data_IF_860808301162
#
_entry.id   IF_860808301162
#
_cell.length_a   1.000
_cell.length_b   1.000
_cell.length_c   1.000
_cell.angle_alpha   90.00
_cell.angle_beta   90.00
_cell.angle_gamma   90.00
#
_symmetry.space_group_name_H-M   'P 1'
#
loop_
_entity.id
_entity.type
_entity.pdbx_description
1 polymer ?
#
# COMPACT_ATOMS: atom_id res chain seq x y z
N UNK A 1 -4.77 -11.50 -1.07
CA UNK A 1 -5.89 -10.48 0.11
C UNK A 1 -5.92 -10.68 1.61
N UNK A 2 -5.64 -11.92 1.80
CA UNK A 2 -5.73 -12.35 3.21
C UNK A 2 -4.60 -11.53 4.09
N UNK A 3 -3.62 -11.87 3.10
CA UNK A 3 -2.16 -11.33 3.94
C UNK A 3 -2.32 -9.91 4.23
N UNK A 4 -2.57 -9.10 3.36
CA UNK A 4 -2.55 -7.65 3.19
C UNK A 4 -3.71 -7.29 4.61
N UNK A 5 -4.78 -7.63 4.64
CA UNK A 5 -5.75 -7.62 5.71
C UNK A 5 -5.17 -7.86 7.11
N UNK A 6 -4.51 -9.40 7.36
CA UNK A 6 -3.50 -9.48 8.47
C UNK A 6 -2.52 -8.72 8.95
N UNK A 7 -1.50 -8.32 8.20
CA UNK A 7 -0.47 -7.38 7.97
C UNK A 7 -1.03 -6.40 8.62
N UNK A 8 -1.76 -5.73 7.85
CA UNK A 8 -2.50 -4.45 8.44
C UNK A 8 -2.80 -3.88 9.63
N UNK A 9 -3.85 -5.23 10.05
CA UNK A 9 -4.55 -5.63 11.19
C UNK A 9 -3.39 -5.82 12.44
N UNK A 10 -2.05 -6.44 12.46
CA UNK A 10 -1.43 -6.61 13.24
C UNK A 10 -0.40 -5.00 13.77
N UNK A 11 -0.10 -4.84 12.29
CA UNK A 11 0.43 -3.16 12.59
C UNK A 11 -0.85 -1.79 13.34
N UNK A 12 -1.69 -2.41 13.05
CA UNK A 12 -2.30 -1.18 13.39
C UNK A 12 -2.95 -1.93 15.55
N UNK A 13 -2.81 -2.89 14.99
CA UNK A 13 -2.47 -3.35 17.04
C UNK A 13 -1.34 -2.67 17.43
N UNK A 14 -0.33 -3.09 17.01
CA UNK A 14 0.65 -2.82 17.23
C UNK A 14 0.83 -0.95 17.85
N UNK A 15 0.71 -0.33 16.83
CA UNK A 15 0.36 1.18 17.03
C UNK A 15 -0.89 1.45 17.93
N UNK A 16 -1.65 0.78 18.19
CA UNK A 16 -2.15 1.17 19.28
C UNK A 16 -1.70 0.94 20.81
N UNK A 17 -1.37 -0.25 21.33
CA UNK A 17 -0.66 -0.94 22.01
C UNK A 17 0.17 -0.25 22.53
N UNK A 18 1.27 0.49 21.68
CA UNK A 18 2.45 1.26 22.28
C UNK A 18 2.47 2.71 22.13
N UNK A 19 0.77 3.24 22.02
CA UNK A 19 0.29 4.83 22.29
C UNK A 19 0.71 6.01 21.31
N UNK A 20 0.94 5.29 20.24
CA UNK A 20 1.02 5.81 18.93
C UNK A 20 -0.05 6.09 17.82
N UNK A 21 -1.50 5.71 18.59
CA UNK A 21 -2.59 6.18 18.29
C UNK A 21 -3.99 5.65 19.27
N UNK A 22 -5.00 6.48 18.99
CA UNK A 22 -6.03 6.44 19.82
C UNK A 22 -7.36 6.08 18.91
N UNK A 23 -8.27 5.22 19.03
CA UNK A 23 -9.33 4.63 18.90
C UNK A 23 -10.49 5.72 19.14
N UNK A 24 -10.58 6.76 18.06
CA UNK A 24 -11.60 7.52 18.23
C UNK A 24 -13.17 7.44 18.12
N UNK A 25 -13.56 6.41 17.80
CA UNK A 25 -15.18 5.77 17.42
C UNK A 25 -14.84 4.23 17.35
N UNK A 26 -16.02 3.84 17.76
CA UNK A 26 -16.28 2.04 17.47
C UNK A 26 -17.50 2.07 16.64
N UNK A 27 -18.24 2.84 16.09
CA UNK A 27 -19.23 2.76 15.76
C UNK A 27 -18.72 3.44 13.96
N UNK A 28 -19.32 2.58 13.17
CA UNK A 28 -19.36 2.16 11.92
C UNK A 28 -20.57 3.13 10.91
N UNK A 29 -19.68 4.14 10.28
CA UNK A 29 -20.55 5.20 9.60
C UNK A 29 -19.92 5.46 8.31
N UNK A 30 -20.91 4.35 7.38
CA UNK A 30 -20.86 4.04 6.39
C UNK A 30 -21.45 5.30 5.45
N UNK A 31 -20.61 6.23 4.35
CA UNK A 31 -20.96 7.39 3.71
C UNK A 31 -21.14 7.07 2.05
N UNK A 32 -21.71 7.71 1.13
CA UNK A 32 -21.18 7.75 -0.01
C UNK A 32 -19.89 7.74 -0.75
N UNK A 33 -18.79 8.71 0.16
CA UNK A 33 -17.80 9.39 -0.11
C UNK A 33 -17.16 7.84 0.36
N UNK A 34 -17.34 7.03 1.38
CA UNK A 34 -16.60 5.89 1.97
C UNK A 34 -16.60 4.60 0.73
N UNK A 35 -17.71 5.01 -0.25
CA UNK A 35 -17.98 3.79 -0.97
C UNK A 35 -16.97 4.07 -2.06
N UNK A 36 -17.18 5.36 -2.91
CA UNK A 36 -15.91 6.12 -3.79
C UNK A 36 -14.69 5.62 -3.17
N UNK A 37 -14.22 5.77 -2.11
CA UNK A 37 -12.62 5.57 -2.04
C UNK A 37 -12.31 4.01 -2.03
N UNK A 38 -13.23 3.06 -2.38
CA UNK A 38 -13.08 2.25 -1.97
C UNK A 38 -12.66 1.41 -4.07
N UNK A 39 -13.94 2.02 -4.52
CA UNK A 39 -13.56 2.29 -6.10
C UNK A 39 -12.19 2.75 -6.55
N UNK A 40 -11.37 3.86 -5.81
CA UNK A 40 -10.55 4.48 -6.05
C UNK A 40 -9.39 3.89 -5.48
N UNK A 41 -9.48 2.98 -3.78
CA UNK A 41 -8.54 2.07 -4.16
C UNK A 41 -8.04 0.91 -5.02
N UNK A 42 -9.33 0.00 -5.48
CA UNK A 42 -9.49 -0.69 -6.56
C UNK A 42 -8.38 -0.26 -7.95
N UNK A 43 -8.20 1.25 -8.14
CA UNK A 43 -8.48 1.62 -9.27
C UNK A 43 -6.80 1.78 -8.84
N UNK A 44 -6.30 2.58 -8.04
CA UNK A 44 -4.99 2.80 -7.48
C UNK A 44 -4.04 1.41 -7.42
N UNK A 45 -4.32 0.39 -6.90
CA UNK A 45 -3.72 -1.06 -6.62
C UNK A 45 -3.55 -1.20 -8.09
N UNK A 46 -4.85 -1.59 -9.03
CA UNK A 46 -4.66 -1.73 -10.31
C UNK A 46 -3.11 -0.86 -10.61
N UNK A 47 -3.50 0.03 -11.21
CA UNK A 47 -2.56 1.20 -11.92
C UNK A 47 -1.66 1.49 -11.11
N UNK A 48 -0.63 1.29 -9.73
CA UNK A 48 0.52 1.37 -9.57
C UNK A 48 1.14 -0.32 -9.55
N UNK A 49 0.54 -1.18 -9.28
CA UNK A 49 0.92 -2.81 -9.51
C UNK A 49 1.19 -3.33 -10.79
N UNK A 50 0.70 -2.42 -11.55
CA UNK A 50 0.59 -2.53 -13.70
C UNK A 50 1.69 -2.27 -13.94
N UNK A 51 2.24 -0.62 -13.26
CA UNK A 51 2.92 0.21 -13.51
C UNK A 51 4.51 -0.40 -12.77
N UNK A 52 4.65 -0.57 -11.55
CA UNK A 52 5.43 -1.18 -11.10
C UNK A 52 5.51 -2.82 -11.15
N UNK A 53 5.27 -3.64 -11.56
CA UNK A 53 5.51 -4.99 -11.77
C UNK A 53 5.11 -5.39 -12.65
N UNK A 54 4.51 -5.22 -13.60
CA UNK A 54 3.75 -5.39 -14.65
C UNK A 54 5.15 -4.62 -15.72
N UNK A 55 5.02 -3.61 -15.73
CA UNK A 55 6.24 -2.79 -17.10
C UNK A 55 7.18 -2.09 -16.22
N UNK A 56 7.71 -1.76 -15.46
CA UNK A 56 8.82 -1.51 -14.88
C UNK A 56 9.81 -2.61 -14.68
N UNK A 57 9.26 -3.39 -14.07
CA UNK A 57 9.98 -4.87 -13.34
C UNK A 57 10.45 -5.48 -15.13
N UNK A 58 9.43 -5.81 -16.12
CA UNK A 58 9.66 -6.88 -16.95
C UNK A 58 10.49 -6.15 -18.03
N UNK A 59 10.72 -4.61 -18.21
CA UNK A 59 11.76 -4.13 -18.61
C UNK A 59 13.21 -4.62 -17.95
N UNK A 60 13.63 -4.11 -16.76
CA UNK A 60 14.70 -4.26 -16.36
C UNK A 60 15.02 -6.00 -15.79
N UNK A 61 13.97 -6.83 -16.39
CA UNK A 61 14.83 -7.95 -16.65
C UNK A 61 15.66 -8.30 -17.22
N UNK A 62 15.70 -7.70 -18.31
CA UNK A 62 17.01 -7.15 -19.06
C UNK A 62 18.20 -7.04 -18.63
N UNK A 63 18.57 -6.58 -17.19
CA UNK A 63 19.56 -6.10 -16.77
C UNK A 63 20.22 -7.33 -16.24
N UNK A 64 19.24 -8.66 -15.76
CA UNK A 64 19.89 -9.86 -15.53
C UNK A 64 20.46 -9.87 -13.84
N UNK A 65 20.01 -8.39 -13.27
CA UNK A 65 20.38 -8.32 -11.88
C UNK A 65 19.22 -8.13 -10.75
N UNK A 66 18.85 -9.04 -10.02
CA UNK A 66 17.36 -9.27 -9.36
C UNK A 66 17.40 -8.43 -8.02
N UNK A 67 19.03 -7.21 -7.80
CA UNK A 67 18.62 -6.40 -6.99
C UNK A 67 17.84 -4.55 -7.56
N UNK A 68 18.27 -4.74 -8.96
CA UNK A 68 18.44 -3.47 -9.57
C UNK A 68 16.45 -3.99 -9.99
N UNK A 69 16.15 -5.26 -10.10
CA UNK A 69 14.86 -5.38 -10.60
C UNK A 69 13.71 -5.31 -9.81
N UNK A 70 14.51 -5.21 -8.14
CA UNK A 70 13.56 -5.47 -7.65
C UNK A 70 13.54 -3.69 -6.52
N UNK A 71 14.85 -3.43 -6.79
CA UNK A 71 14.99 -1.75 -6.09
C UNK A 71 14.71 -1.25 -6.88
N UNK A 72 14.53 -0.67 -8.20
CA UNK A 72 14.64 0.98 -9.16
C UNK A 72 12.92 1.07 -9.00
N UNK A 73 12.12 -0.18 -9.08
CA UNK A 73 10.60 -0.11 -9.31
C UNK A 73 10.05 0.56 -8.03
N UNK A 74 10.75 -0.22 -6.46
CA UNK A 74 10.26 0.24 -5.22
C UNK A 74 10.61 1.32 -5.05
N UNK A 75 11.63 2.15 -5.24
CA UNK A 75 12.21 3.67 -5.49
C UNK A 75 11.47 4.64 -6.06
N UNK A 76 10.52 4.17 -7.18
CA UNK A 76 10.13 4.92 -8.13
C UNK A 76 8.60 4.64 -7.31
N UNK A 77 8.11 3.68 -6.75
CA UNK A 77 6.63 3.33 -6.24
C UNK A 77 7.25 4.96 -4.80
N UNK A 78 8.07 4.69 -3.97
CA UNK A 78 8.09 5.36 -2.95
C UNK A 78 8.02 7.17 -3.47
N UNK A 79 8.73 7.29 -4.81
CA UNK A 79 9.12 8.54 -5.05
C UNK A 79 7.81 9.31 -5.99
N UNK A 80 6.66 8.52 -6.12
CA UNK A 80 5.74 9.06 -6.55
C UNK A 80 4.60 9.75 -5.44
N UNK A 81 5.03 8.86 -4.34
CA UNK A 81 3.99 9.32 -3.18
C UNK A 81 4.53 10.87 -2.28
N UNK A 82 5.74 11.42 -3.04
CA UNK A 82 6.47 12.42 -2.20
C UNK A 82 5.88 13.75 -2.48
N UNK A 83 4.66 13.54 -3.40
CA UNK A 83 3.63 15.11 -3.53
C UNK A 83 1.98 14.94 -2.49
N UNK A 84 2.28 13.70 -2.13
CA UNK A 84 0.75 13.29 -1.35
C UNK A 84 0.84 14.22 -0.07
N UNK A 85 0.08 15.07 0.45
CA UNK A 85 -0.21 15.90 1.39
C UNK A 85 0.13 15.14 3.16
N UNK A 86 0.89 15.24 3.57
CA UNK A 86 1.05 14.91 5.02
C UNK A 86 2.38 13.71 5.18
N UNK A 87 2.86 13.57 3.39
CA UNK A 87 4.38 12.41 3.85
C UNK A 87 5.17 13.33 4.13
N UNK A 88 5.91 12.02 5.10
CA UNK A 88 6.92 12.44 5.80
C UNK A 88 8.20 11.56 4.86
N UNK A 89 9.33 11.60 5.97
CA UNK A 89 10.82 11.49 5.10
C UNK A 89 10.20 9.95 5.28
N UNK A 90 10.06 9.74 6.99
CA UNK A 90 9.79 8.20 7.40
C UNK A 90 8.72 7.59 6.41
N UNK A 91 7.42 8.34 5.64
CA UNK A 91 6.49 7.31 5.86
C UNK A 91 7.03 7.28 4.04
N UNK A 92 8.23 7.68 3.33
CA UNK A 92 8.51 8.03 2.14
C UNK A 92 9.43 6.07 2.08
N UNK A 93 10.55 6.23 2.99
CA UNK A 93 11.37 4.83 3.32
C UNK A 93 10.29 4.15 3.47
N UNK A 94 9.36 4.05 4.36
CA UNK A 94 8.14 2.98 4.58
C UNK A 94 7.75 2.59 3.34
N UNK A 95 7.24 3.31 2.05
CA UNK A 95 6.59 3.03 1.11
C UNK A 95 7.68 2.45 0.29
N UNK A 96 8.78 2.81 0.12
CA UNK A 96 9.99 2.04 -0.53
C UNK A 96 10.33 0.29 0.00
N UNK A 97 10.23 0.62 1.09
CA UNK A 97 10.35 -1.10 1.89
C UNK A 97 9.06 -1.68 1.68
N UNK A 98 7.88 -1.64 1.44
CA UNK A 98 6.44 -2.06 1.05
C UNK A 98 6.92 -2.92 -0.30
N UNK A 99 7.25 -1.50 -1.36
CA UNK A 99 7.82 -1.67 -3.00
C UNK A 99 8.15 -2.91 -2.72
N UNK A 100 9.35 -3.16 -1.75
CA UNK A 100 10.91 -4.24 -2.16
C UNK A 100 9.65 -5.67 -1.88
N UNK A 101 8.46 -5.81 -1.20
CA UNK A 101 8.21 -6.63 -0.56
C UNK A 101 7.38 -7.41 -1.74
N UNK A 102 6.70 -6.18 -2.18
CA UNK A 102 5.64 -6.07 -2.81
C UNK A 102 6.53 -7.01 -4.83
N UNK A 103 7.70 -6.28 -4.62
CA UNK A 103 8.62 -6.89 -5.61
C UNK A 103 8.38 -8.54 -5.53
N UNK A 104 9.25 -8.46 -4.20
CA UNK A 104 9.78 -10.30 -3.99
C UNK A 104 8.58 -10.87 -4.26
N UNK A 105 7.44 -10.32 -3.58
CA UNK A 105 6.38 -11.07 -3.85
C UNK A 105 5.62 -11.22 -5.00
N UNK A 106 6.16 -10.40 -5.89
CA UNK A 106 5.86 -11.00 -7.58
C UNK A 106 6.77 -11.85 -8.05
N UNK A 107 8.17 -11.71 -7.80
CA UNK A 107 8.70 -12.54 -8.12
C UNK A 107 9.04 -14.06 -7.76
N UNK A 108 8.27 -14.27 -6.16
CA UNK A 108 8.10 -15.64 -5.86
C UNK A 108 6.91 -16.13 -6.45
N UNK A 109 5.76 -15.13 -6.54
CA UNK A 109 4.61 -15.97 -7.07
C UNK A 109 4.43 -15.69 -8.41
N UNK A 110 4.67 -15.18 -9.67
CA UNK A 110 4.95 -14.82 -10.66
C UNK A 110 3.10 -14.64 -11.12
N UNK A 111 3.04 -13.82 -9.82
CA UNK A 111 1.51 -13.59 -10.05
C UNK A 111 1.06 -12.46 -9.68
N UNK A 112 0.70 -10.93 -10.36
CA UNK A 112 0.47 -10.05 -10.33
C UNK A 112 -0.84 -9.60 -9.23
N UNK A 113 -1.85 -10.68 -9.30
CA UNK A 113 -3.19 -10.46 -8.84
C UNK A 113 -2.82 -10.47 -7.13
N UNK A 114 -1.75 -11.40 -6.96
CA UNK A 114 -1.05 -11.08 -5.39
C UNK A 114 -0.81 -10.04 -4.70
N UNK A 115 -0.16 -9.34 -5.91
CA UNK A 115 0.35 -7.90 -5.69
C UNK A 115 -0.73 -6.72 -5.42
N UNK A 116 -1.48 -7.22 -6.10
CA UNK A 116 -2.68 -5.89 -6.43
C UNK A 116 -3.59 -6.28 -5.18
N UNK A 117 -3.98 -7.75 -5.25
CA UNK A 117 -4.98 -7.99 -4.02
C UNK A 117 -4.80 -7.47 -2.29
N UNK A 118 -2.83 -7.98 -2.77
CA UNK A 118 -2.45 -7.21 -1.16
C UNK A 118 -2.46 -5.85 -0.81
N UNK A 119 -2.68 -4.85 -1.84
CA UNK A 119 -2.33 -3.76 -1.87
C UNK A 119 -3.57 -2.76 -1.60
N UNK A 120 -4.71 -3.40 -2.58
CA UNK A 120 -5.98 -3.02 -2.20
C UNK A 120 -6.26 -3.23 -0.66
N UNK A 121 -6.05 -4.29 0.19
CA UNK A 121 -6.85 -4.87 0.69
C UNK A 121 -6.25 -3.80 2.46
N UNK A 122 -5.00 -3.50 1.83
CA UNK A 122 -4.18 -2.72 2.77
C UNK A 122 -4.61 -1.62 2.56
N UNK A 123 -4.79 -0.82 2.00
CA UNK A 123 -5.41 0.68 1.74
C UNK A 123 -6.58 0.59 1.80
N UNK A 124 -7.63 -0.29 2.10
CA UNK A 124 -8.70 -0.63 2.88
C UNK A 124 -8.98 -0.38 3.70
N UNK A 125 -8.16 -1.56 4.11
CA UNK A 125 -7.71 -1.74 5.89
C UNK A 125 -7.34 -0.28 6.67
N UNK A 126 -6.54 -0.39 6.60
CA UNK A 126 -5.27 1.11 6.90
C UNK A 126 -6.13 2.52 6.94
N UNK A 127 -6.57 2.81 5.68
CA UNK A 127 -7.87 4.18 5.33
C UNK A 127 -8.94 4.14 5.63
N UNK A 128 -9.99 2.84 5.19
CA UNK A 128 -11.47 3.11 5.66
C UNK A 128 -11.56 2.40 7.16
N UNK A 129 -11.10 1.35 6.88
CA UNK A 129 -11.42 0.47 8.45
C UNK A 129 -10.98 0.98 9.73
N UNK A 130 -9.92 1.40 9.72
CA UNK A 130 -8.90 1.82 10.65
C UNK A 130 -8.88 3.63 10.78
N UNK A 131 -9.28 4.14 9.81
CA UNK A 131 -9.25 5.36 9.72
C UNK A 131 -7.27 6.13 9.49
N UNK A 132 -6.83 5.55 9.23
CA UNK A 132 -5.45 5.86 9.26
C UNK A 132 -5.11 6.62 7.65
N UNK A 133 -4.20 7.84 7.79
CA UNK A 133 -3.89 8.17 6.72
C UNK A 133 -2.90 7.27 5.77
N UNK A 134 -3.55 7.41 4.37
CA UNK A 134 -3.21 6.12 3.31
C UNK A 134 -2.06 6.81 2.57
N UNK A 135 -1.06 6.48 2.48
CA UNK A 135 0.15 7.20 1.72
C UNK A 135 0.13 8.69 2.35
N UNK A 136 0.15 9.07 3.46
CA UNK A 136 -0.34 10.81 3.60
C UNK A 136 -1.65 11.26 3.37
N UNK A 137 -2.49 10.35 2.44
CA UNK A 137 -3.80 11.07 1.85
C UNK A 137 -5.11 11.11 3.35
N UNK A 138 -5.37 11.91 3.49
CA UNK A 138 -6.46 11.70 4.37
C UNK A 138 -8.12 11.24 3.79
N UNK A 139 -7.99 9.34 4.43
CA UNK A 139 -9.41 8.88 4.00
C UNK A 139 -11.03 8.88 5.04
N UNK A 140 -11.91 9.16 4.59
CA UNK A 140 -13.00 9.20 5.42
C UNK A 140 -13.04 7.89 6.21
N UNK A 141 -12.20 7.37 7.47
CA UNK A 141 -12.71 6.10 7.93
C UNK A 141 -14.30 5.61 8.57
N UNK A 142 -14.58 4.31 8.84
CA UNK A 142 -15.86 4.22 9.18
C UNK A 142 -15.59 4.62 10.67
#
# INVERSE_FOLDING_TARGET
MLLGIFNCTVIFIITITIGGGHVTSWVPKISPLTVSWILVFILVAFAEEILNRGFFMAVLRRCKNIYFIMIVPSVIFGLIHIWNPDVTFLSVINIIIIGILFSYMFIKSSNIWMCIGYHFTWNVFQGIIYGMPVSGLQVPGL
#
